data_IF_355608365268
#
_entry.id   IF_355608365268
#
_cell.length_a   1.000
_cell.length_b   1.000
_cell.length_c   1.000
_cell.angle_alpha   90.00
_cell.angle_beta   90.00
_cell.angle_gamma   90.00
#
_symmetry.space_group_name_H-M   'P 1'
#
loop_
_entity.id
_entity.type
_entity.pdbx_description
1 polymer ?
#
# COMPACT_ATOMS: atom_id res chain seq x y z
N UNK A 1 -12.22 -23.37 27.69
CA UNK A 1 -13.63 -23.02 28.55
C UNK A 1 -14.89 -22.75 28.71
N UNK A 2 -14.47 -21.20 28.27
CA UNK A 2 -15.47 -20.34 28.28
C UNK A 2 -16.25 -19.95 26.84
N UNK A 3 -15.51 -19.66 26.08
CA UNK A 3 -15.51 -20.04 24.43
C UNK A 3 -14.67 -20.51 23.47
N UNK A 4 -15.62 -21.66 22.83
CA UNK A 4 -15.38 -22.87 22.09
C UNK A 4 -15.53 -22.09 20.85
N UNK A 5 -15.84 -21.58 20.78
CA UNK A 5 -16.89 -20.77 18.96
C UNK A 5 -15.98 -20.20 18.19
N UNK A 6 -14.87 -19.45 19.18
CA UNK A 6 -13.77 -18.92 17.98
C UNK A 6 -12.02 -19.63 18.00
N UNK A 7 -11.11 -19.46 17.39
CA UNK A 7 -10.06 -19.69 17.39
C UNK A 7 -9.51 -19.39 18.18
N UNK A 8 -8.36 -19.78 19.24
CA UNK A 8 -7.61 -19.10 20.15
C UNK A 8 -6.36 -19.06 19.18
N UNK A 9 -5.32 -17.76 19.42
CA UNK A 9 -4.55 -16.87 18.64
C UNK A 9 -3.70 -16.23 19.20
N UNK A 10 -2.79 -15.72 18.69
CA UNK A 10 -1.97 -15.24 19.72
C UNK A 10 -0.56 -14.35 18.42
N UNK A 11 0.02 -12.81 18.30
CA UNK A 11 0.84 -12.99 17.63
C UNK A 11 1.89 -12.88 17.87
N UNK A 12 2.82 -13.55 17.12
CA UNK A 12 4.19 -14.32 17.66
C UNK A 12 5.38 -13.28 16.96
N UNK A 13 5.51 -12.50 17.93
CA UNK A 13 6.83 -11.70 17.29
C UNK A 13 8.33 -12.10 16.19
N UNK A 14 8.18 -13.39 17.73
CA UNK A 14 9.51 -14.09 17.28
C UNK A 14 9.41 -15.28 17.02
N UNK A 15 8.70 -16.53 15.61
CA UNK A 15 8.32 -17.10 15.41
C UNK A 15 9.57 -17.91 15.30
N UNK A 16 10.31 -17.94 14.56
CA UNK A 16 12.11 -18.54 14.94
C UNK A 16 11.70 -19.21 16.35
N UNK A 17 11.52 -18.13 17.39
CA UNK A 17 12.23 -18.80 18.69
C UNK A 17 11.04 -19.99 19.55
N UNK A 18 9.54 -19.29 19.18
CA UNK A 18 8.24 -19.89 19.03
C UNK A 18 8.16 -21.12 18.65
N UNK A 19 8.68 -21.13 17.57
CA UNK A 19 9.00 -22.81 16.78
C UNK A 19 9.79 -23.84 17.80
N UNK A 20 10.38 -23.37 18.56
CA UNK A 20 11.31 -24.09 19.35
C UNK A 20 11.02 -24.77 20.71
N UNK A 21 9.19 -23.97 20.87
CA UNK A 21 8.52 -24.32 21.87
C UNK A 21 7.04 -24.67 21.78
N UNK A 22 6.45 -25.78 22.44
CA UNK A 22 4.74 -26.32 21.98
C UNK A 22 3.89 -24.64 21.95
N UNK A 23 4.56 -23.81 22.18
CA UNK A 23 3.22 -22.73 22.00
C UNK A 23 2.56 -22.69 20.87
N UNK A 24 3.29 -22.51 19.76
CA UNK A 24 2.56 -22.39 18.46
C UNK A 24 1.32 -23.75 18.40
N UNK A 25 1.55 -24.64 18.92
CA UNK A 25 0.87 -25.74 18.43
C UNK A 25 -0.39 -25.99 19.86
N UNK A 26 0.02 -25.22 20.97
CA UNK A 26 -1.53 -24.31 21.99
C UNK A 26 -2.69 -23.72 21.10
N UNK A 27 -2.00 -23.25 19.99
CA UNK A 27 -2.53 -22.13 19.35
C UNK A 27 -3.74 -23.17 17.98
N UNK A 28 -5.01 -22.32 17.74
CA UNK A 28 -5.80 -22.98 16.85
C UNK A 28 -5.76 -22.23 15.52
N UNK A 29 -4.71 -21.16 15.66
CA UNK A 29 -4.57 -20.00 14.16
C UNK A 29 -3.06 -19.75 15.02
N UNK A 30 -2.27 -19.66 14.07
CA UNK A 30 -0.90 -18.94 14.56
C UNK A 30 -0.67 -17.47 13.50
N UNK A 31 -0.60 -16.33 14.38
CA UNK A 31 -0.37 -14.97 14.04
C UNK A 31 1.30 -14.53 13.85
N UNK A 32 1.72 -14.10 13.23
CA UNK A 32 3.19 -13.52 12.45
C UNK A 32 3.39 -12.62 12.78
N UNK A 33 4.04 -11.97 13.67
CA UNK A 33 4.04 -10.38 13.09
C UNK A 33 5.72 -10.08 12.33
N UNK A 34 5.23 -9.70 11.40
CA UNK A 34 6.50 -9.20 10.39
C UNK A 34 7.88 -10.00 10.04
N UNK A 35 6.88 -11.29 9.72
CA UNK A 35 8.02 -12.60 9.43
C UNK A 35 7.31 -13.80 8.38
N UNK A 36 7.12 -12.84 7.26
CA UNK A 36 6.33 -13.02 5.54
C UNK A 36 7.24 -14.20 5.69
N UNK A 37 8.81 -14.44 5.59
CA UNK A 37 9.85 -15.15 5.03
C UNK A 37 9.41 -16.28 5.83
N UNK A 38 8.73 -16.76 6.96
CA UNK A 38 8.53 -17.89 7.45
C UNK A 38 7.55 -18.61 7.34
N UNK A 39 6.33 -18.17 6.37
CA UNK A 39 5.00 -18.30 5.69
C UNK A 39 5.43 -19.67 5.01
N UNK A 40 6.14 -19.54 3.80
CA UNK A 40 6.17 -21.24 3.08
C UNK A 40 7.32 -22.29 4.00
N UNK A 41 8.22 -21.82 4.78
CA UNK A 41 9.02 -22.71 5.45
C UNK A 41 8.26 -23.60 6.34
N UNK A 42 7.23 -22.56 7.11
CA UNK A 42 6.60 -23.13 8.21
C UNK A 42 4.94 -23.87 7.98
N UNK A 43 4.95 -23.56 6.64
CA UNK A 43 3.31 -24.60 6.02
C UNK A 43 4.26 -25.67 5.39
N UNK A 44 5.32 -25.71 5.12
CA UNK A 44 6.06 -27.16 4.82
C UNK A 44 6.28 -28.33 5.46
N UNK A 45 6.96 -27.19 6.81
CA UNK A 45 7.21 -27.60 8.03
C UNK A 45 5.99 -28.56 9.09
N UNK A 46 4.71 -26.93 8.97
CA UNK A 46 3.68 -27.77 10.29
C UNK A 46 2.59 -27.54 9.25
N UNK A 47 2.61 -28.80 8.50
CA UNK A 47 1.44 -28.66 6.90
C UNK A 47 -0.61 -28.36 7.95
N UNK A 48 -0.68 -28.83 9.33
CA UNK A 48 -1.66 -28.71 9.82
C UNK A 48 -1.75 -27.19 10.59
N UNK A 49 -0.37 -25.85 10.33
CA UNK A 49 -0.96 -25.10 11.01
C UNK A 49 -1.86 -24.18 10.27
N UNK A 50 -2.84 -23.74 10.81
CA UNK A 50 -3.26 -22.19 10.21
C UNK A 50 -2.59 -20.84 10.01
N UNK A 51 -1.97 -20.77 9.30
CA UNK A 51 -1.33 -19.51 9.45
C UNK A 51 -1.89 -17.90 9.27
N UNK A 52 -1.86 -16.61 9.62
CA UNK A 52 -1.73 -15.47 9.54
C UNK A 52 -0.88 -14.55 9.50
N UNK A 53 -1.09 -13.51 8.72
CA UNK A 53 -0.24 -12.31 8.82
C UNK A 53 -0.68 -11.55 10.64
N UNK A 54 -0.40 -11.70 11.36
CA UNK A 54 -0.95 -10.91 13.19
C UNK A 54 -0.75 -9.69 13.28
N UNK A 55 0.30 -9.09 12.74
CA UNK A 55 1.03 -7.93 12.09
C UNK A 55 1.41 -7.92 10.74
N UNK A 56 1.71 -6.73 9.97
CA UNK A 56 2.67 -6.58 9.11
C UNK A 56 2.76 -4.85 8.28
N UNK A 57 3.83 -5.05 8.03
CA UNK A 57 3.94 -3.83 7.42
C UNK A 57 3.02 -3.29 5.99
N UNK A 58 3.42 -1.91 5.63
CA UNK A 58 2.71 -1.55 4.26
C UNK A 58 3.34 -1.68 2.72
N UNK A 59 4.13 -2.70 3.04
CA UNK A 59 5.22 -2.97 1.52
C UNK A 59 4.03 -3.89 0.42
N UNK A 60 4.29 -3.51 -0.42
CA UNK A 60 3.62 -4.31 -1.32
C UNK A 60 4.52 -5.45 -1.43
N UNK A 61 5.46 -6.15 -1.30
CA UNK A 61 5.68 -7.57 -0.93
C UNK A 61 5.54 -8.39 0.13
N UNK A 62 4.70 -7.84 1.18
CA UNK A 62 4.63 -7.86 2.46
C UNK A 62 2.62 -8.61 2.15
N UNK A 63 2.40 -7.62 0.88
CA UNK A 63 0.73 -8.19 0.13
C UNK A 63 0.82 -9.27 -0.62
N UNK A 64 2.04 -9.70 -1.24
CA UNK A 64 2.25 -10.33 -2.24
C UNK A 64 2.39 -11.92 -1.15
N UNK A 65 2.85 -11.33 -0.37
CA UNK A 65 3.24 -12.73 0.35
C UNK A 65 2.10 -13.28 1.02
N UNK A 66 0.55 -12.53 1.24
CA UNK A 66 -0.11 -13.41 1.51
C UNK A 66 -1.50 -13.49 -0.18
N UNK A 67 -1.46 -13.00 -0.95
CA UNK A 67 -2.33 -13.00 -2.27
C UNK A 67 -1.62 -14.21 -2.95
N UNK A 68 -0.09 -14.14 -3.39
CA UNK A 68 0.98 -15.12 -3.73
C UNK A 68 0.48 -16.81 -3.29
N UNK A 69 -0.09 -16.56 -1.93
CA UNK A 69 0.04 -18.17 -1.31
C UNK A 69 -1.57 -18.44 -0.24
N UNK A 70 -2.16 -19.27 -0.76
CA UNK A 70 -3.32 -19.34 -0.94
C UNK A 70 -3.43 -20.18 1.06
N UNK A 71 -2.41 -20.45 1.05
CA UNK A 71 -2.21 -21.21 2.99
C UNK A 71 -2.26 -20.34 4.01
N UNK A 72 -2.25 -18.61 3.26
CA UNK A 72 -2.12 -17.32 4.17
C UNK A 72 -3.42 -17.18 4.11
N UNK A 73 -4.39 -16.90 5.06
CA UNK A 73 -5.47 -16.07 5.33
C UNK A 73 -5.61 -14.89 5.02
N UNK A 74 -4.57 -14.06 5.45
CA UNK A 74 -4.48 -12.44 5.55
C UNK A 74 -3.65 -12.12 6.34
N UNK A 75 -3.77 -10.55 6.39
CA UNK A 75 -2.55 -9.75 7.12
C UNK A 75 -3.17 -8.15 7.88
N UNK A 76 -2.97 -8.10 8.97
CA UNK A 76 -3.37 -7.01 9.89
C UNK A 76 -2.03 -5.78 9.46
N UNK A 77 -2.81 -5.06 9.28
CA UNK A 77 -1.24 -3.59 8.75
C UNK A 77 -1.21 -2.83 10.73
N UNK A 78 -0.06 -2.81 10.48
CA UNK A 78 0.69 -1.54 11.37
C UNK A 78 0.71 -0.12 10.75
N UNK A 79 -0.76 0.91 10.97
CA UNK A 79 -1.68 0.12 11.65
C UNK A 79 -2.55 1.00 10.67
N UNK A 80 -4.17 0.78 11.30
CA UNK A 80 -5.21 1.52 10.42
C UNK A 80 -5.04 3.11 10.66
N UNK A 81 -5.12 3.08 11.57
CA UNK A 81 -5.05 4.82 12.03
C UNK A 81 -3.88 5.44 12.29
N UNK A 82 -3.67 6.42 12.49
CA UNK A 82 -2.71 6.83 13.37
C UNK A 82 -2.87 7.23 14.49
N UNK A 83 -1.98 6.82 16.08
CA UNK A 83 -1.94 7.06 17.27
C UNK A 83 -1.23 7.75 17.66
N UNK A 84 -1.70 7.79 19.32
CA UNK A 84 -0.62 8.90 20.32
C UNK A 84 0.18 7.95 21.03
N UNK A 85 1.29 8.30 21.18
CA UNK A 85 2.49 7.74 21.75
C UNK A 85 3.57 6.98 20.76
N UNK A 86 4.30 6.02 21.10
CA UNK A 86 5.36 4.94 19.97
C UNK A 86 6.16 6.28 19.62
N UNK A 87 6.44 7.32 20.19
CA UNK A 87 6.44 8.85 19.56
C UNK A 87 8.43 8.50 19.25
N UNK A 88 8.62 9.42 18.04
CA UNK A 88 10.20 9.97 18.02
C UNK A 88 10.64 11.15 18.88
N UNK A 89 11.52 11.66 18.82
CA UNK A 89 11.67 12.82 19.61
C UNK A 89 10.21 13.81 19.99
N UNK A 90 10.61 14.50 20.55
CA UNK A 90 9.73 16.31 20.83
C UNK A 90 9.81 16.83 19.39
N UNK A 91 9.06 17.43 18.94
CA UNK A 91 7.51 17.49 18.84
C UNK A 91 6.78 16.49 18.61
N UNK A 92 7.36 15.27 17.90
CA UNK A 92 6.35 14.10 18.10
C UNK A 92 5.63 13.84 18.77
N UNK A 93 4.21 13.58 18.78
CA UNK A 93 3.46 12.43 19.45
C UNK A 93 2.41 11.45 19.74
N UNK A 94 3.01 11.05 18.34
CA UNK A 94 2.58 9.97 17.91
C UNK A 94 3.06 9.24 16.99
N UNK A 95 3.14 7.67 16.28
CA UNK A 95 3.04 7.46 15.28
C UNK A 95 2.25 7.60 14.26
N UNK A 96 2.97 8.03 12.76
CA UNK A 96 2.58 8.21 11.69
C UNK A 96 2.68 6.90 10.71
N UNK A 97 2.35 5.70 11.12
CA UNK A 97 2.26 4.41 10.52
C UNK A 97 0.83 3.86 9.58
N UNK A 98 -0.59 4.69 10.03
CA UNK A 98 -1.39 4.28 9.81
C UNK A 98 -2.08 4.67 8.13
N UNK A 99 -2.61 4.28 7.83
CA UNK A 99 -3.53 4.65 6.74
C UNK A 99 -4.23 6.03 6.15
N UNK A 100 -4.50 6.01 7.93
CA UNK A 100 -5.78 7.10 8.09
C UNK A 100 -4.43 7.84 8.82
N UNK A 101 -4.83 9.23 9.16
CA UNK A 101 -3.89 10.18 9.84
C UNK A 101 -5.19 10.49 11.06
N UNK A 102 -4.56 11.16 11.87
CA UNK A 102 -4.75 11.61 13.13
C UNK A 102 -6.50 11.76 13.44
N UNK A 103 -6.87 12.81 12.32
CA UNK A 103 -8.51 13.46 12.35
C UNK A 103 -8.59 12.53 11.50
N UNK A 104 -8.80 11.35 11.18
CA UNK A 104 -9.08 10.27 10.45
C UNK A 104 -9.03 10.50 8.89
N UNK A 105 -8.59 11.27 8.42
CA UNK A 105 -8.26 12.14 6.61
C UNK A 105 -7.32 10.43 6.23
N UNK A 106 -7.88 9.96 4.97
CA UNK A 106 -7.45 8.86 4.25
C UNK A 106 -5.63 9.15 3.76
N UNK A 107 -4.36 8.61 4.35
CA UNK A 107 -3.04 9.31 3.58
C UNK A 107 -3.46 7.92 2.13
N UNK A 108 -2.14 9.11 1.34
CA UNK A 108 -1.98 8.59 0.11
C UNK A 108 -1.45 7.29 0.33
N UNK A 109 -1.21 6.33 1.10
CA UNK A 109 -0.76 5.03 1.34
C UNK A 109 -1.84 3.84 1.84
N UNK A 110 -3.22 5.02 2.22
CA UNK A 110 -4.25 4.15 2.28
C UNK A 110 -5.63 4.07 0.55
N UNK A 111 -5.03 5.12 -0.28
CA UNK A 111 -5.39 5.03 -1.46
C UNK A 111 -5.14 4.18 -1.94
N UNK A 112 -3.16 3.28 -1.99
CA UNK A 112 -2.62 2.69 -2.39
C UNK A 112 -3.13 0.97 -2.08
N UNK A 113 -3.67 1.08 -0.42
CA UNK A 113 -4.29 -0.08 -0.10
C UNK A 113 -5.39 -0.02 -0.37
N UNK A 114 -6.26 0.75 -1.15
CA UNK A 114 -7.43 0.79 -1.58
C UNK A 114 -7.23 0.21 -3.10
N UNK A 115 -6.49 1.15 -3.54
CA UNK A 115 -6.40 -0.14 -5.04
C UNK A 115 -6.01 -0.93 -4.89
N UNK A 116 -5.50 -2.12 -3.60
CA UNK A 116 -5.22 -3.17 -4.25
C UNK A 116 -6.63 -4.17 -3.57
N UNK A 117 -7.19 -3.74 -2.60
CA UNK A 117 -8.92 -4.31 -1.91
C UNK A 117 -10.01 -4.26 -2.36
N UNK A 118 -10.13 -2.73 -2.99
CA UNK A 118 -11.86 -1.99 -3.91
C UNK A 118 -11.88 -3.32 -5.47
N UNK A 119 -12.81 -3.68 -4.98
CA UNK A 119 -13.69 -3.99 -5.99
C UNK A 119 -14.14 -2.83 -7.45
N UNK A 120 -14.12 -1.98 -6.62
CA UNK A 120 -14.80 -0.26 -7.04
C UNK A 120 -13.62 0.04 -7.71
N UNK A 121 -14.32 0.44 -9.47
CA UNK A 121 -13.54 1.79 -10.06
C UNK A 121 -12.64 2.24 -9.24
N UNK A 122 -11.38 2.65 -9.24
CA UNK A 122 -10.76 3.68 -8.38
C UNK A 122 -9.49 4.33 -9.26
N UNK A 123 -8.93 5.62 -8.77
CA UNK A 123 -7.98 6.50 -8.97
C UNK A 123 -7.53 7.60 -8.18
N UNK A 124 -6.35 7.30 -7.78
CA UNK A 124 -5.56 8.46 -7.24
C UNK A 124 -4.31 8.72 -7.80
N UNK A 125 -3.63 9.81 -8.14
CA UNK A 125 -2.39 10.56 -7.99
C UNK A 125 -1.80 11.52 -6.83
N UNK A 126 -0.81 11.34 -6.60
CA UNK A 126 0.14 11.92 -5.47
C UNK A 126 1.45 12.40 -6.53
N UNK A 127 2.48 12.93 -5.91
CA UNK A 127 3.75 13.41 -6.80
C UNK A 127 4.81 13.58 -5.59
N UNK A 128 5.85 14.43 -6.16
CA UNK A 128 7.20 14.34 -6.11
C UNK A 128 8.17 14.75 -6.66
N UNK A 129 9.34 15.43 -6.30
CA UNK A 129 10.67 15.63 -7.22
C UNK A 129 11.32 14.53 -7.06
N UNK A 130 11.33 14.39 -8.26
CA UNK A 130 12.71 13.49 -9.49
C UNK A 130 14.09 13.46 -8.44
N UNK A 131 14.24 13.38 -7.40
CA UNK A 131 15.64 13.34 -6.68
C UNK A 131 16.85 13.05 -7.37
N UNK A 132 16.67 11.22 -7.59
CA UNK A 132 17.54 10.65 -8.03
C UNK A 132 17.02 10.02 -9.22
N UNK A 133 17.43 9.99 -10.92
CA UNK A 133 17.22 9.08 -12.03
C UNK A 133 16.91 7.55 -11.98
N UNK A 134 17.31 6.70 -10.32
CA UNK A 134 17.57 5.89 -10.12
C UNK A 134 16.43 5.07 -9.31
N UNK A 135 15.37 5.82 -8.66
CA UNK A 135 14.27 5.63 -7.96
C UNK A 135 13.58 4.29 -8.44
N UNK A 136 13.51 3.24 -8.47
CA UNK A 136 12.76 1.65 -9.05
C UNK A 136 12.11 1.62 -8.76
N UNK A 137 11.64 1.85 -7.34
CA UNK A 137 10.30 1.51 -6.66
C UNK A 137 9.46 2.76 -6.41
N UNK A 138 8.56 3.21 -7.23
CA UNK A 138 7.75 4.41 -6.64
C UNK A 138 7.10 4.74 -4.94
N UNK A 139 7.18 5.81 -4.64
CA UNK A 139 6.40 6.04 -3.43
C UNK A 139 4.85 5.55 -3.02
N UNK A 140 4.65 4.85 -2.20
CA UNK A 140 3.45 4.61 -1.58
C UNK A 140 2.94 5.66 -0.53
N UNK A 141 3.23 7.11 -0.49
CA UNK A 141 3.15 7.85 0.26
C UNK A 141 3.03 9.18 -0.45
N UNK A 142 3.44 9.56 -1.87
CA UNK A 142 3.26 10.43 -2.40
C UNK A 142 1.90 11.32 -2.59
N UNK A 143 1.97 12.22 -1.90
CA UNK A 143 0.94 13.61 -1.47
C UNK A 143 0.47 14.13 -2.75
N UNK A 144 -0.70 14.47 -2.93
CA UNK A 144 -1.74 14.85 -4.25
C UNK A 144 -1.37 16.71 -4.23
N UNK A 145 -0.26 16.66 -4.28
CA UNK A 145 0.19 18.17 -4.73
C UNK A 145 0.21 18.50 -5.85
N UNK A 146 0.10 19.70 -6.71
CA UNK A 146 0.62 19.80 -7.79
C UNK A 146 0.98 21.31 -7.87
N UNK A 147 2.21 21.57 -7.00
CA UNK A 147 2.96 23.33 -7.22
C UNK A 147 3.97 22.82 -6.56
N UNK A 148 4.80 23.41 -7.93
CA UNK A 148 6.50 23.19 -8.17
C UNK A 148 6.68 24.13 -9.26
N UNK A 149 8.33 23.92 -9.17
CA UNK A 149 8.84 25.34 -9.81
C UNK A 149 8.80 25.14 -11.85
N UNK A 150 8.38 25.83 -12.37
CA UNK A 150 8.47 25.34 -13.62
C UNK A 150 9.99 24.78 -14.43
N UNK A 151 9.37 23.76 -15.28
CA UNK A 151 10.32 22.93 -15.80
C UNK A 151 11.16 22.05 -14.64
N UNK A 152 10.86 21.46 -13.26
CA UNK A 152 11.24 20.71 -12.43
C UNK A 152 10.20 19.72 -13.02
N UNK A 153 11.50 18.47 -13.04
CA UNK A 153 10.92 17.20 -13.61
C UNK A 153 10.03 16.48 -11.97
N UNK A 154 8.66 16.13 -12.35
CA UNK A 154 8.04 15.24 -10.82
C UNK A 154 7.81 14.20 -11.50
N UNK A 155 7.96 13.75 -10.69
CA UNK A 155 7.54 12.14 -11.01
C UNK A 155 5.69 12.17 -10.42
N UNK A 156 4.55 11.61 -11.40
CA UNK A 156 3.55 11.55 -11.01
C UNK A 156 2.98 9.81 -10.64
N UNK A 157 3.04 9.31 -9.52
CA UNK A 157 2.25 8.15 -9.26
C UNK A 157 0.94 7.70 -9.49
N UNK A 158 0.24 6.83 -10.27
CA UNK A 158 -1.05 6.81 -9.67
C UNK A 158 -1.27 5.46 -9.19
N UNK A 159 -1.87 4.93 -8.22
CA UNK A 159 -2.42 4.36 -7.68
C UNK A 159 -3.89 4.13 -7.87
N UNK A 160 -4.13 2.48 -8.57
CA UNK A 160 -5.59 2.49 -9.42
C UNK A 160 -5.92 0.92 -9.49
N UNK A 161 -6.96 0.14 -9.64
CA UNK A 161 -7.20 -1.15 -9.83
C UNK A 161 -7.82 -1.10 -11.55
N UNK A 162 -7.28 -0.49 -11.93
CA UNK A 162 -7.90 -0.13 -13.72
C UNK A 162 -6.45 -0.71 -14.43
N UNK A 163 -6.89 -1.36 -15.10
CA UNK A 163 -5.94 -2.29 -16.24
C UNK A 163 -4.50 -1.38 -16.40
N UNK A 164 -4.87 -0.06 -17.16
CA UNK A 164 -3.95 0.62 -17.63
C UNK A 164 -4.49 2.03 -16.83
N UNK A 165 -3.83 3.37 -17.29
CA UNK A 165 -3.62 4.46 -16.96
C UNK A 165 -3.24 6.00 -17.82
N UNK A 166 -4.74 6.90 -18.48
CA UNK A 166 -3.77 7.71 -18.99
C UNK A 166 -3.48 9.12 -18.47
N UNK A 167 -2.39 9.63 -18.41
CA UNK A 167 -2.29 10.89 -17.79
C UNK A 167 -2.80 12.57 -18.87
N UNK A 168 -3.36 13.25 -18.37
CA UNK A 168 -3.62 14.26 -18.70
C UNK A 168 -3.28 15.58 -18.10
N UNK A 169 -2.65 16.78 -19.06
CA UNK A 169 -1.94 18.13 -18.21
C UNK A 169 -2.41 19.10 -19.03
N UNK A 170 -3.27 19.53 -18.57
CA UNK A 170 -4.42 20.71 -19.14
C UNK A 170 -5.23 20.63 -20.44
N UNK A 171 -5.93 19.39 -19.88
CA UNK A 171 -6.73 18.65 -21.15
C UNK A 171 -5.87 18.14 -22.71
N UNK A 172 -4.40 18.08 -22.34
CA UNK A 172 -3.80 17.43 -23.38
C UNK A 172 -2.94 15.81 -22.47
N UNK A 173 -3.03 14.58 -23.23
CA UNK A 173 -1.84 13.52 -23.20
C UNK A 173 -0.70 14.07 -22.47
N UNK A 174 -0.33 13.37 -21.76
CA UNK A 174 1.00 13.60 -21.52
C UNK A 174 2.22 12.31 -21.06
N UNK A 175 2.95 11.79 -22.03
CA UNK A 175 3.35 10.43 -21.30
C UNK A 175 2.72 9.39 -22.61
N UNK A 176 2.73 8.42 -22.83
CA UNK A 176 2.11 7.11 -23.18
C UNK A 176 1.14 6.40 -22.29
N UNK A 177 0.34 5.69 -22.37
CA UNK A 177 -0.40 5.08 -21.90
C UNK A 177 0.32 3.79 -20.92
N UNK A 178 -0.16 3.61 -19.48
CA UNK A 178 0.80 3.08 -19.03
C UNK A 178 -0.17 1.80 -18.31
N UNK A 179 0.17 0.66 -18.64
CA UNK A 179 -0.44 -0.91 -18.00
C UNK A 179 -0.09 -0.55 -16.71
N UNK A 180 -1.01 -1.52 -15.85
CA UNK A 180 -0.62 -1.59 -14.42
C UNK A 180 0.51 -2.35 -14.41
N UNK A 181 1.18 -2.30 -12.96
CA UNK A 181 2.33 -2.67 -13.21
C UNK A 181 2.52 -3.68 -11.88
N UNK A 182 2.51 -4.89 -12.07
CA UNK A 182 2.12 -6.04 -11.09
C UNK A 182 3.81 -6.33 -10.02
N UNK A 183 4.90 -5.92 -10.73
CA UNK A 183 6.32 -5.64 -9.68
C UNK A 183 5.66 -4.43 -8.53
N UNK A 184 4.96 -3.54 -8.95
CA UNK A 184 5.54 -2.34 -7.82
C UNK A 184 3.86 -2.11 -7.54
N UNK A 185 2.75 -2.63 -7.71
CA UNK A 185 1.53 -2.19 -7.66
C UNK A 185 1.33 -0.53 -8.46
N UNK A 186 2.16 0.21 -8.84
CA UNK A 186 2.28 1.60 -9.09
C UNK A 186 2.35 2.05 -10.78
N UNK A 187 1.53 2.72 -11.28
CA UNK A 187 1.97 3.14 -12.42
C UNK A 187 2.50 4.62 -11.94
N UNK A 188 3.17 5.27 -12.80
CA UNK A 188 4.01 6.20 -13.14
C UNK A 188 4.14 7.18 -13.91
N UNK A 189 4.73 8.12 -14.50
CA UNK A 189 5.14 9.28 -15.14
C UNK A 189 6.07 10.35 -14.80
N UNK A 190 7.27 10.70 -15.64
CA UNK A 190 7.91 11.15 -14.85
C UNK A 190 7.90 12.55 -16.12
N UNK A 191 7.23 13.87 -15.57
CA UNK A 191 7.10 14.53 -16.52
C UNK A 191 7.64 16.21 -15.91
N UNK A 192 8.03 17.35 -16.91
CA UNK A 192 8.34 18.43 -16.42
C UNK A 192 6.82 19.16 -15.52
N UNK A 193 6.55 19.98 -14.75
CA UNK A 193 5.88 20.46 -14.11
C UNK A 193 5.50 21.90 -14.77
N UNK A 194 4.61 21.78 -15.06
CA UNK A 194 3.39 23.24 -16.15
C UNK A 194 2.28 23.25 -14.81
N UNK A 195 2.30 24.26 -14.49
CA UNK A 195 0.55 24.83 -13.76
C UNK A 195 -0.78 24.83 -14.49
N UNK A 196 -1.73 24.23 -13.16
CA UNK A 196 -3.28 24.02 -14.18
C UNK A 196 -3.28 22.43 -13.45
N UNK A 197 -4.42 21.78 -14.27
CA UNK A 197 -4.97 20.61 -13.99
C UNK A 197 -4.19 19.22 -14.23
N UNK A 198 -3.42 18.39 -13.41
CA UNK A 198 -3.58 17.17 -14.20
C UNK A 198 -4.29 16.34 -13.45
N UNK A 199 -4.78 15.24 -14.28
CA UNK A 199 -6.04 14.40 -14.39
C UNK A 199 -5.49 13.37 -14.71
N UNK A 200 -5.55 12.19 -13.96
CA UNK A 200 -5.56 10.41 -14.77
C UNK A 200 -7.30 9.72 -14.93
N UNK A 201 -7.45 9.15 -16.08
CA UNK A 201 -8.29 8.40 -16.08
C UNK A 201 -7.53 6.77 -16.16
N UNK A 202 -8.56 6.13 -15.29
CA UNK A 202 -8.10 4.62 -14.89
C UNK A 202 -9.06 4.00 -16.42
N UNK A 203 -8.32 3.12 -17.12
CA UNK A 203 -8.84 2.07 -18.21
C UNK A 203 -9.07 0.89 -18.34
N UNK A 204 -10.17 0.15 -18.68
CA UNK A 204 -10.30 -1.03 -18.61
C UNK A 204 -9.50 -1.91 -20.03
N UNK A 205 -9.04 -3.56 -20.26
CA UNK A 205 -8.39 -3.91 -20.74
C UNK A 205 -8.67 -3.31 -22.27
N UNK A 206 -9.56 -3.12 -22.16
CA UNK A 206 -10.56 -2.50 -23.91
C UNK A 206 -10.38 -1.14 -24.00
N UNK A 207 -9.69 -0.16 -23.14
CA UNK A 207 -9.30 1.18 -23.32
C UNK A 207 -10.42 1.48 -22.76
N UNK A 208 -11.44 1.24 -22.28
CA UNK A 208 -12.52 2.11 -21.93
C UNK A 208 -12.58 3.08 -20.70
N UNK A 209 -12.95 4.36 -20.60
CA UNK A 209 -12.96 4.69 -19.42
C UNK A 209 -13.22 4.38 -18.18
N UNK A 210 -13.10 4.10 -16.81
CA UNK A 210 -13.65 3.77 -16.01
C UNK A 210 -13.99 4.41 -14.47
N UNK A 211 -12.82 5.05 -13.97
CA UNK A 211 -12.43 6.07 -13.20
C UNK A 211 -11.76 7.54 -13.76
N UNK A 212 -11.91 8.30 -12.94
CA UNK A 212 -10.91 10.00 -13.01
C UNK A 212 -10.39 10.58 -11.77
N UNK A 213 -9.25 11.18 -11.72
CA UNK A 213 -8.95 11.58 -10.44
C UNK A 213 -8.33 12.83 -11.08
N UNK A 214 -8.17 14.17 -10.36
CA UNK A 214 -7.50 15.02 -11.05
C UNK A 214 -6.66 15.91 -9.48
N UNK A 215 -5.38 16.33 -9.59
CA UNK A 215 -5.51 17.46 -8.85
C UNK A 215 -5.08 18.97 -9.80
N UNK A 216 -5.01 19.83 -9.14
CA UNK A 216 -4.59 21.24 -9.27
C UNK A 216 -3.91 22.22 -8.77
N UNK A 217 -3.15 22.88 -9.72
CA UNK A 217 -2.15 24.13 -9.02
C UNK A 217 -2.84 25.18 -8.27
N UNK A 218 -2.82 25.44 -6.88
CA UNK A 218 -3.21 26.38 -6.30
C UNK A 218 -2.75 27.73 -6.30
N UNK A 219 -3.23 29.06 -6.48
CA UNK A 219 -2.62 29.90 -6.71
C UNK A 219 -2.16 30.43 -5.34
N UNK A 220 -0.79 30.83 -5.09
CA UNK A 220 -0.38 31.41 -4.40
C UNK A 220 -1.01 32.50 -3.58
#
# INVERSE_FOLDING_TARGET
>A
QYDKSRPVTAALAGVAMSNETEYPGALDIAGYNYTESFYLPDHNKYPGRVIYGSENGHSFDAWKAVTENPYISGQFLWTGIDYLGEAGSWPSRGSSAGLLDLAGFVKPRGYFRQSLWSDKPMAYIGTYLLVQDNERTPSIDALPVWNYDANQTVRVVCYTNAAKARLELNGKQVGDIQDYNHQTGIIYWDIPYQAGKLEVTGLDKDNKEITRYAIQSSKQ
#
